data_IF_799258293990
#
_entry.id   IF_799258293990
#
_cell.length_a   1.000
_cell.length_b   1.000
_cell.length_c   1.000
_cell.angle_alpha   90.00
_cell.angle_beta   90.00
_cell.angle_gamma   90.00
#
_symmetry.space_group_name_H-M   'P 1'
#
loop_
_entity.id
_entity.type
_entity.pdbx_description
1 polymer ?
#
# COMPACT_ATOMS: atom_id res chain seq x y z
N UNK A 1 19.73 14.77 -22.95
CA UNK A 1 18.94 15.33 -23.64
C UNK A 1 18.13 15.87 -22.69
N UNK A 2 16.21 16.84 -22.97
CA UNK A 2 15.96 16.73 -21.99
C UNK A 2 14.36 16.25 -22.30
N UNK A 3 14.37 15.43 -21.21
CA UNK A 3 13.15 14.19 -21.14
C UNK A 3 11.72 14.31 -20.94
N UNK A 4 11.63 16.23 -21.64
CA UNK A 4 9.97 16.79 -21.63
C UNK A 4 10.10 16.72 -23.11
N UNK A 5 11.01 16.67 -23.78
CA UNK A 5 10.84 16.74 -25.18
C UNK A 5 10.23 15.48 -25.98
N UNK A 6 9.07 15.63 -26.57
CA UNK A 6 8.70 14.31 -27.12
C UNK A 6 9.15 13.64 -28.33
N UNK A 7 9.82 14.86 -29.13
CA UNK A 7 10.93 13.70 -30.06
C UNK A 7 12.33 13.01 -29.34
N UNK A 8 12.72 13.78 -28.54
CA UNK A 8 13.77 13.11 -27.59
C UNK A 8 12.99 11.40 -27.08
N UNK A 9 11.95 11.50 -26.06
CA UNK A 9 11.31 10.07 -25.57
C UNK A 9 11.04 9.28 -27.34
N UNK A 10 10.69 9.74 -28.29
CA UNK A 10 10.41 8.86 -29.61
C UNK A 10 11.68 8.32 -29.64
N UNK A 11 12.83 8.73 -29.57
CA UNK A 11 13.90 7.92 -29.80
C UNK A 11 14.46 7.33 -29.15
N UNK A 12 14.01 7.75 -27.85
CA UNK A 12 14.23 6.43 -26.39
C UNK A 12 13.15 5.50 -26.61
N UNK A 13 12.32 5.35 -27.67
CA UNK A 13 11.25 4.38 -27.47
C UNK A 13 10.20 4.22 -26.89
N UNK A 14 9.78 5.29 -26.18
CA UNK A 14 8.25 5.51 -25.77
C UNK A 14 7.26 4.95 -25.87
N UNK A 15 7.03 4.72 -27.27
CA UNK A 15 5.88 3.88 -28.17
C UNK A 15 6.10 2.43 -27.77
N UNK A 16 6.91 1.57 -27.75
CA UNK A 16 7.47 0.10 -27.44
C UNK A 16 7.62 0.08 -25.49
N UNK A 17 8.09 1.10 -25.15
CA UNK A 17 8.42 0.42 -23.47
C UNK A 17 7.54 -0.29 -22.75
N UNK A 18 7.21 -1.06 -21.48
CA UNK A 18 6.25 -1.93 -21.24
C UNK A 18 5.93 -0.92 -20.09
N UNK A 19 6.90 -0.01 -19.21
CA UNK A 19 6.03 0.77 -17.99
C UNK A 19 6.93 2.23 -18.45
N UNK A 20 6.41 3.31 -17.97
CA UNK A 20 6.78 4.72 -17.95
C UNK A 20 6.57 5.66 -16.61
N UNK A 21 7.78 5.84 -16.37
CA UNK A 21 7.30 6.50 -14.76
C UNK A 21 8.69 7.78 -14.48
N UNK A 22 7.74 9.06 -14.91
CA UNK A 22 7.74 9.93 -14.67
C UNK A 22 8.07 10.80 -13.56
N UNK A 23 9.67 10.99 -13.08
CA UNK A 23 10.13 11.37 -11.88
C UNK A 23 10.88 12.76 -11.58
N UNK A 24 10.12 13.81 -12.58
CA UNK A 24 10.54 15.44 -12.29
C UNK A 24 10.65 15.94 -11.39
N UNK A 25 11.26 17.04 -10.78
CA UNK A 25 10.99 17.68 -9.52
C UNK A 25 9.58 18.60 -10.04
N UNK A 26 8.98 18.70 -11.47
CA UNK A 26 7.71 19.40 -11.19
C UNK A 26 6.59 18.25 -11.83
N UNK A 27 6.11 18.53 -10.67
CA UNK A 27 4.86 17.52 -10.36
C UNK A 27 3.10 17.52 -12.41
N UNK A 28 3.46 19.01 -12.77
CA UNK A 28 2.96 19.21 -14.22
C UNK A 28 3.56 18.07 -15.17
N UNK A 29 4.32 18.72 -15.15
CA UNK A 29 5.83 17.92 -15.70
C UNK A 29 5.38 16.16 -16.15
N UNK A 30 5.36 15.65 -14.64
CA UNK A 30 4.79 14.65 -14.42
C UNK A 30 3.88 14.37 -15.13
N UNK A 31 2.70 14.91 -14.77
CA UNK A 31 1.43 14.75 -15.48
C UNK A 31 1.40 14.61 -17.04
N UNK A 32 2.40 15.80 -17.63
CA UNK A 32 1.92 15.66 -18.70
C UNK A 32 2.70 14.82 -19.50
N UNK A 33 3.76 14.68 -19.02
CA UNK A 33 4.64 13.37 -19.72
C UNK A 33 3.86 11.65 -19.49
N UNK A 34 3.08 11.31 -18.52
CA UNK A 34 2.21 10.47 -18.36
C UNK A 34 1.19 10.40 -19.42
N UNK A 35 0.19 12.15 -19.47
CA UNK A 35 -0.69 11.65 -19.97
C UNK A 35 -0.21 11.84 -21.74
N UNK A 36 0.96 12.08 -22.49
CA UNK A 36 1.32 11.90 -23.51
C UNK A 36 1.53 10.07 -23.56
N UNK A 37 2.58 9.78 -22.47
CA UNK A 37 3.31 8.17 -22.92
C UNK A 37 1.49 7.76 -22.55
N UNK A 38 0.60 7.62 -22.11
CA UNK A 38 -0.43 6.89 -22.75
C UNK A 38 -1.21 7.07 -24.06
N UNK A 39 -0.79 8.53 -24.37
CA UNK A 39 -1.48 8.78 -25.92
C UNK A 39 -0.68 7.83 -26.67
N UNK A 40 0.52 7.18 -26.92
CA UNK A 40 1.75 7.30 -27.61
C UNK A 40 2.10 5.40 -27.59
N UNK A 41 1.56 5.06 -26.62
CA UNK A 41 2.08 3.58 -26.06
C UNK A 41 0.87 2.79 -25.11
N UNK A 42 1.23 1.63 -24.82
CA UNK A 42 0.18 0.56 -23.66
C UNK A 42 1.07 0.61 -22.65
N UNK A 43 2.30 1.32 -22.67
CA UNK A 43 2.84 1.73 -21.43
C UNK A 43 1.94 1.61 -19.69
N UNK A 44 2.61 0.27 -18.73
CA UNK A 44 2.12 1.12 -17.70
C UNK A 44 2.43 2.18 -16.94
N UNK A 45 1.86 3.24 -16.51
CA UNK A 45 2.34 4.37 -15.69
C UNK A 45 2.11 4.60 -14.60
N UNK A 46 3.06 5.47 -13.95
CA UNK A 46 3.39 5.50 -12.47
C UNK A 46 3.61 6.70 -12.64
N UNK A 47 3.25 7.48 -11.63
CA UNK A 47 3.22 9.34 -11.91
C UNK A 47 3.35 9.61 -10.28
N UNK A 48 4.52 10.20 -10.35
CA UNK A 48 4.81 10.74 -8.93
C UNK A 48 4.33 12.51 -8.79
N UNK A 49 3.72 12.47 -7.72
CA UNK A 49 3.26 14.19 -7.67
C UNK A 49 3.38 14.34 -5.67
N UNK A 50 4.38 15.50 -5.82
CA UNK A 50 4.97 15.97 -4.48
C UNK A 50 3.87 16.88 -3.94
N UNK A 51 3.03 17.63 -4.53
CA UNK A 51 1.43 18.40 -4.40
C UNK A 51 0.64 18.05 -3.95
N UNK A 52 -0.37 18.04 -3.18
CA UNK A 52 -1.22 17.56 -3.00
C UNK A 52 -2.97 18.47 -3.12
N UNK A 53 -2.60 20.02 -3.68
CA UNK A 53 -3.92 20.75 -3.62
C UNK A 53 -4.34 20.60 -4.59
N UNK A 54 -4.34 20.15 -5.62
CA UNK A 54 -5.38 19.49 -6.75
C UNK A 54 -5.97 18.13 -6.70
N UNK A 55 -5.49 17.37 -5.72
CA UNK A 55 -5.79 16.03 -5.69
C UNK A 55 -7.27 15.36 -6.29
N UNK A 56 -8.75 16.59 -6.22
CA UNK A 56 -9.80 15.91 -6.60
C UNK A 56 -9.54 16.32 -7.68
N UNK A 57 -8.69 17.03 -9.26
CA UNK A 57 -8.09 17.31 -10.27
C UNK A 57 -7.65 16.04 -10.68
N UNK A 58 -6.41 15.86 -9.96
CA UNK A 58 -5.37 14.99 -10.00
C UNK A 58 -6.33 13.70 -10.21
N UNK A 59 -6.91 13.18 -9.33
CA UNK A 59 -8.23 12.04 -9.27
C UNK A 59 -8.73 11.54 -10.13
N UNK A 60 -9.65 12.75 -11.05
CA UNK A 60 -10.31 12.68 -12.26
C UNK A 60 -8.86 12.44 -13.61
N UNK A 61 -8.00 12.70 -13.55
CA UNK A 61 -7.27 12.26 -14.62
C UNK A 61 -6.55 10.65 -14.50
N UNK A 62 -6.63 10.12 -15.79
CA UNK A 62 -6.13 8.44 -15.95
C UNK A 62 -4.82 8.57 -15.96
N UNK A 63 -3.95 8.90 -14.69
CA UNK A 63 -2.55 8.93 -14.63
C UNK A 63 -1.73 7.62 -13.85
N UNK A 64 -2.68 6.25 -14.06
CA UNK A 64 -2.30 4.94 -13.71
C UNK A 64 -1.98 5.21 -12.10
N UNK A 65 -0.70 4.53 -11.82
CA UNK A 65 -0.58 4.53 -9.95
C UNK A 65 -0.49 5.71 -9.92
N UNK A 66 -0.73 6.34 -8.66
CA UNK A 66 -0.35 7.39 -8.12
C UNK A 66 0.72 7.39 -7.10
N UNK A 67 1.86 7.99 -7.06
CA UNK A 67 3.35 7.79 -5.53
C UNK A 67 3.41 9.27 -5.45
N UNK A 68 2.54 9.30 -4.20
CA UNK A 68 3.09 10.39 -3.36
C UNK A 68 4.18 10.64 -2.21
N UNK A 69 5.47 10.77 -2.71
CA UNK A 69 6.74 10.15 -1.94
C UNK A 69 6.81 10.74 -0.18
N UNK A 70 5.82 12.17 0.07
CA UNK A 70 5.69 12.62 1.77
C UNK A 70 4.79 11.57 2.22
N UNK A 71 4.24 11.15 1.55
CA UNK A 71 2.71 9.75 2.44
C UNK A 71 3.91 8.64 2.72
N UNK A 72 4.43 7.93 1.44
CA UNK A 72 5.44 7.00 1.67
C UNK A 72 6.26 7.14 3.16
N UNK A 73 7.25 8.33 2.50
CA UNK A 73 8.01 9.32 4.06
C UNK A 73 7.30 9.00 5.23
N UNK A 74 5.98 9.48 5.20
CA UNK A 74 5.53 9.92 6.63
C UNK A 74 4.91 8.35 7.24
N UNK A 75 4.26 7.67 6.50
CA UNK A 75 3.85 6.06 6.86
C UNK A 75 5.36 5.37 7.04
N UNK A 76 6.17 5.57 6.78
CA UNK A 76 7.25 5.19 7.36
C UNK A 76 7.73 5.61 9.02
N UNK A 77 7.80 7.01 8.77
CA UNK A 77 7.94 7.57 10.19
C UNK A 77 7.00 6.88 11.50
N UNK A 78 5.67 6.79 11.10
CA UNK A 78 4.66 6.41 11.93
C UNK A 78 4.29 4.56 12.48
N UNK A 79 5.12 4.21 11.38
CA UNK A 79 5.07 2.86 11.83
C UNK A 79 6.17 2.50 12.51
N UNK A 80 7.55 3.30 12.32
CA UNK A 80 8.82 2.96 12.85
C UNK A 80 8.24 3.52 14.55
N UNK A 81 7.68 5.49 14.75
CA UNK A 81 6.85 5.05 16.04
C UNK A 81 6.31 4.43 16.60
N UNK A 82 5.17 4.17 15.75
CA UNK A 82 4.34 2.66 16.95
C UNK A 82 4.98 1.96 17.06
N UNK A 83 6.27 0.73 16.17
CA UNK A 83 6.74 -0.27 17.13
C UNK A 83 7.60 0.25 17.92
N UNK A 84 8.19 1.50 18.28
CA UNK A 84 9.11 1.99 19.58
C UNK A 84 8.20 2.63 20.37
N UNK A 85 7.12 2.77 20.42
CA UNK A 85 6.24 2.79 21.82
C UNK A 85 5.61 1.95 21.91
N UNK A 86 5.76 0.73 21.13
CA UNK A 86 5.30 -0.86 21.04
C UNK A 86 5.98 -1.44 21.56
N UNK A 87 7.59 -1.39 22.00
CA UNK A 87 8.78 -1.96 22.16
C UNK A 87 8.61 -2.87 23.47
N UNK A 88 7.50 -3.23 23.91
CA UNK A 88 6.99 -4.43 24.85
C UNK A 88 5.72 -5.23 23.74
N UNK A 89 5.93 -5.44 22.60
CA UNK A 89 4.95 -6.34 21.93
C UNK A 89 4.54 -5.69 20.78
N UNK A 90 5.18 -4.65 19.88
CA UNK A 90 4.11 -4.50 18.54
C UNK A 90 4.72 -5.28 17.68
N UNK A 91 3.79 -6.17 16.72
CA UNK A 91 3.98 -7.29 16.08
C UNK A 91 4.34 -6.81 14.51
N UNK A 92 3.66 -5.29 14.43
CA UNK A 92 3.68 -4.56 13.13
C UNK A 92 4.73 -4.87 12.64
N UNK A 93 4.85 -5.40 11.57
CA UNK A 93 5.82 -5.14 10.17
C UNK A 93 5.67 -4.29 9.15
N UNK A 94 4.63 -3.83 8.78
CA UNK A 94 4.15 -2.68 7.73
C UNK A 94 2.72 -1.98 7.81
N UNK A 95 2.32 -1.30 7.47
CA UNK A 95 1.42 -0.02 7.83
C UNK A 95 1.20 0.75 6.39
N UNK A 96 0.41 0.88 5.83
CA UNK A 96 -0.06 1.70 4.90
C UNK A 96 -1.58 2.29 5.04
N UNK A 97 -1.75 3.80 4.64
CA UNK A 97 -2.74 4.20 4.95
C UNK A 97 -3.87 3.95 3.23
N UNK A 98 -4.82 4.47 3.70
CA UNK A 98 -5.47 4.08 2.09
C UNK A 98 -6.67 4.65 2.44
N UNK A 99 -6.96 5.27 1.23
CA UNK A 99 -7.98 6.41 0.71
C UNK A 99 -8.27 7.03 1.79
N UNK A 100 -7.32 8.29 1.72
CA UNK A 100 -7.00 9.30 2.30
C UNK A 100 -6.96 9.12 4.10
N UNK A 101 -6.20 8.22 4.43
CA UNK A 101 -6.09 8.00 5.54
C UNK A 101 -7.15 7.31 6.53
N UNK A 102 -8.82 7.25 5.55
CA UNK A 102 -10.07 6.43 5.81
C UNK A 102 -9.73 4.74 6.84
N UNK A 103 -8.82 4.53 5.72
CA UNK A 103 -8.55 2.59 6.04
C UNK A 103 -7.02 2.40 5.77
N UNK A 104 -6.38 2.17 7.39
CA UNK A 104 -5.32 1.05 7.51
C UNK A 104 -5.21 -0.20 7.12
N UNK A 105 -4.11 -0.80 6.28
CA UNK A 105 -3.80 -2.18 6.25
C UNK A 105 -2.18 -2.17 6.49
N UNK A 106 -2.70 -3.45 7.81
CA UNK A 106 -1.62 -3.29 8.94
C UNK A 106 -0.70 -4.65 8.84
N UNK A 107 -0.02 -5.45 8.51
CA UNK A 107 0.55 -6.47 8.23
C UNK A 107 0.96 -6.64 10.00
N UNK A 108 0.89 -7.54 10.46
CA UNK A 108 0.93 -8.34 11.93
C UNK A 108 1.87 -9.73 11.20
N UNK A 109 2.92 -9.69 12.39
CA UNK A 109 3.47 -11.16 12.53
C UNK A 109 2.54 -11.88 13.87
N UNK A 110 2.47 -13.30 14.16
CA UNK A 110 1.28 -13.74 14.50
C UNK A 110 2.47 -14.40 15.84
N UNK A 111 2.49 -14.05 17.10
CA UNK A 111 3.32 -14.10 17.92
C UNK A 111 2.76 -15.96 18.25
N UNK A 112 3.85 -16.25 19.21
CA UNK A 112 3.07 -17.82 20.20
C UNK A 112 1.99 -16.90 21.29
N UNK A 113 1.33 -18.29 21.27
CA UNK A 113 0.08 -17.88 21.93
C UNK A 113 -1.15 -16.46 21.75
N UNK A 114 -0.83 -15.94 20.52
CA UNK A 114 -2.27 -15.17 20.38
C UNK A 114 -3.64 -16.28 20.00
N UNK A 115 -4.13 -14.95 20.80
CA UNK A 115 -6.04 -15.41 20.73
C UNK A 115 -6.22 -15.57 19.05
N UNK A 116 -5.66 -15.21 17.89
CA UNK A 116 -6.27 -15.98 16.60
C UNK A 116 -5.96 -16.88 16.34
N UNK A 117 -4.22 -17.33 17.21
CA UNK A 117 -3.60 -18.65 16.26
C UNK A 117 -4.64 -20.27 17.05
N UNK A 118 -4.28 -20.79 15.89
CA UNK A 118 -4.94 -21.93 16.01
C UNK A 118 -6.85 -22.32 15.74
N UNK A 119 -7.30 -20.62 15.80
CA UNK A 119 -8.90 -20.86 15.40
C UNK A 119 -9.37 -20.55 13.95
N UNK A 120 -10.42 -20.88 13.65
CA UNK A 120 -10.80 -21.04 11.97
C UNK A 120 -11.20 -19.65 12.19
N UNK A 121 -10.91 -19.00 11.41
CA UNK A 121 -11.51 -17.42 11.04
C UNK A 121 -12.76 -17.32 11.16
N UNK A 122 -14.01 -18.19 10.87
CA UNK A 122 -15.37 -17.90 10.86
C UNK A 122 -15.21 -17.83 12.65
N UNK A 123 -14.75 -18.60 13.17
CA UNK A 123 -15.03 -18.69 15.01
C UNK A 123 -14.77 -17.51 15.88
N UNK A 124 -13.70 -16.41 14.79
CA UNK A 124 -12.69 -15.45 15.58
C UNK A 124 -13.78 -14.57 15.62
N UNK A 125 -14.22 -13.39 16.81
CA UNK A 125 -14.78 -12.72 16.88
C UNK A 125 -14.47 -11.29 16.55
N UNK A 126 -14.02 -11.18 14.96
CA UNK A 126 -13.61 -10.19 14.86
C UNK A 126 -14.25 -8.71 15.29
N UNK A 127 -13.65 -7.58 15.65
CA UNK A 127 -14.02 -6.11 15.67
C UNK A 127 -14.97 -6.02 14.16
N UNK A 128 -15.64 -5.03 14.65
CA UNK A 128 -16.52 -4.41 13.21
C UNK A 128 -15.34 -3.52 12.44
N UNK A 129 -15.77 -3.35 11.02
CA UNK A 129 -14.65 -3.18 10.11
C UNK A 129 -12.85 -3.45 9.82
N UNK A 130 -13.27 -4.76 10.39
CA UNK A 130 -11.81 -5.78 10.22
C UNK A 130 -11.99 -6.86 8.86
N UNK A 131 -11.18 -6.79 8.34
CA UNK A 131 -11.13 -7.35 7.07
C UNK A 131 -9.59 -8.30 7.17
N UNK A 132 -9.55 -9.51 7.25
CA UNK A 132 -8.39 -10.33 7.11
C UNK A 132 -8.04 -10.93 5.83
N UNK A 133 -6.87 -9.90 5.00
CA UNK A 133 -6.73 -9.92 3.67
C UNK A 133 -6.16 -11.04 2.92
N UNK A 134 -4.67 -11.19 3.80
CA UNK A 134 -4.03 -11.80 3.07
C UNK A 134 -3.46 -12.68 4.70
N UNK A 135 -3.09 -14.24 4.39
CA UNK A 135 -2.17 -14.77 5.44
C UNK A 135 -0.63 -15.17 4.59
N UNK A 136 0.42 -14.99 5.15
CA UNK A 136 1.50 -15.69 4.71
C UNK A 136 2.25 -16.64 5.55
N UNK A 137 2.37 -17.77 5.36
CA UNK A 137 2.33 -19.08 6.11
C UNK A 137 3.79 -19.67 4.95
N UNK A 138 5.03 -19.12 6.13
CA UNK A 138 6.14 -19.37 5.31
C UNK A 138 6.56 -19.30 4.23
N UNK A 139 6.08 -18.09 3.41
CA UNK A 139 6.03 -17.57 1.96
C UNK A 139 5.45 -18.00 1.08
N UNK A 140 4.39 -19.03 1.75
CA UNK A 140 2.71 -19.43 0.90
C UNK A 140 1.90 -18.33 1.32
N UNK A 141 1.37 -17.49 0.19
CA UNK A 141 0.17 -16.50 0.88
C UNK A 141 -0.98 -16.93 -0.04
N UNK A 142 -1.90 -16.80 0.61
CA UNK A 142 -3.59 -17.36 0.94
C UNK A 142 -4.15 -15.98 0.79
N UNK A 143 -5.41 -16.23 0.48
CA UNK A 143 -6.66 -15.40 0.42
C UNK A 143 -7.56 -16.23 1.49
N UNK A 144 -7.59 -15.89 2.57
CA UNK A 144 -8.01 -16.76 3.51
C UNK A 144 -9.79 -16.93 3.13
N UNK A 145 -10.79 -17.93 3.81
CA UNK A 145 -11.40 -18.04 3.75
C UNK A 145 -11.71 -18.21 5.10
N UNK A 146 -12.97 -18.40 5.57
CA UNK A 146 -13.45 -18.84 6.97
C UNK A 146 -13.10 -19.95 7.73
N UNK A 147 -12.91 -20.83 6.98
CA UNK A 147 -12.31 -21.91 7.41
C UNK A 147 -10.74 -22.28 7.49
N UNK A 148 -10.46 -21.23 6.96
CA UNK A 148 -8.51 -21.30 6.98
C UNK A 148 -8.25 -20.98 8.62
N UNK A 149 -7.19 -21.22 9.20
CA UNK A 149 -6.65 -20.47 10.89
C UNK A 149 -5.14 -19.77 10.16
N UNK A 150 -5.17 -19.13 11.16
CA UNK A 150 -4.08 -18.25 11.81
C UNK A 150 -3.06 -19.33 12.48
N UNK A 151 -1.83 -19.28 11.89
CA UNK A 151 -0.99 -19.93 13.05
C UNK A 151 0.37 -18.97 13.60
N UNK A 152 0.78 -19.73 14.81
CA UNK A 152 1.69 -18.78 15.09
C UNK A 152 2.94 -18.51 14.07
N UNK A 153 3.79 -17.82 14.14
CA UNK A 153 4.78 -16.77 13.05
C UNK A 153 4.35 -16.53 11.58
N UNK A 154 3.17 -16.94 11.36
CA UNK A 154 2.72 -16.39 10.49
C UNK A 154 2.38 -14.94 10.11
N UNK A 155 2.80 -14.53 9.07
CA UNK A 155 2.05 -12.72 8.62
C UNK A 155 1.03 -12.48 7.91
N UNK A 156 0.22 -11.96 8.95
CA UNK A 156 -1.72 -11.77 8.66
C UNK A 156 -1.55 -9.87 8.23
N UNK A 157 -2.08 -9.87 7.11
CA UNK A 157 -2.39 -8.56 6.25
C UNK A 157 -3.69 -8.47 6.39
N UNK A 158 -4.20 -6.87 7.95
CA UNK A 158 -5.86 -6.95 7.91
C UNK A 158 -5.68 -5.58 7.10
N UNK A 159 -6.72 -5.31 6.87
CA UNK A 159 -7.97 -3.96 5.78
C UNK A 159 -8.60 -3.62 6.99
N UNK A 160 -8.77 -2.10 7.62
CA UNK A 160 -9.73 -1.93 9.25
C UNK A 160 -9.93 -0.87 8.40
N UNK A 161 -10.73 -0.07 9.37
CA UNK A 161 -11.22 1.28 8.89
C UNK A 161 -10.78 1.89 10.68
N UNK A 162 -10.57 0.64 11.63
CA UNK A 162 -9.93 1.13 13.03
C UNK A 162 -8.69 2.01 13.35
N UNK A 163 -8.61 2.70 13.98
CA UNK A 163 -7.04 2.81 14.31
C UNK A 163 -6.66 2.42 15.52
N UNK A 164 -5.09 2.35 15.56
CA UNK A 164 -4.31 2.28 16.48
C UNK A 164 -4.01 0.95 17.10
N UNK A 165 -4.18 0.21 16.29
CA UNK A 165 -3.99 -1.53 16.37
C UNK A 165 -2.61 -1.63 16.85
N UNK A 166 -2.03 -1.80 17.56
CA UNK A 166 -1.17 -2.41 18.28
C UNK A 166 -0.57 -4.33 17.84
N UNK A 167 -1.09 -4.85 17.93
CA UNK A 167 -0.61 -6.14 17.45
C UNK A 167 -2.17 -6.95 17.02
N UNK A 168 -2.05 -8.01 16.35
CA UNK A 168 -3.00 -8.79 15.45
C UNK A 168 -4.23 -9.10 16.69
N UNK A 169 -3.74 -9.45 18.18
CA UNK A 169 -4.88 -9.47 18.83
C UNK A 169 -5.67 -8.27 18.97
N UNK A 170 -5.39 -7.32 18.74
CA UNK A 170 -6.74 -5.80 18.59
C UNK A 170 -7.67 -6.36 17.83
N UNK A 171 -7.70 -7.60 16.88
CA UNK A 171 -8.89 -7.78 15.53
C UNK A 171 -10.12 -8.14 16.64
N UNK A 172 -9.90 -8.70 17.23
CA UNK A 172 -10.67 -10.04 18.17
C UNK A 172 -11.32 -8.82 19.68
N UNK A 173 -12.61 -8.86 19.96
CA UNK A 173 -13.20 -8.45 21.24
C UNK A 173 -12.74 -9.21 22.58
#
# INVERSE_FOLDING_TARGET
>A
GDGTDPDILKEEGIETVQSFIPLTGIDEENIMLTLYAKQVSKAKVVTKINRVNYKQVINNLDLGSLVYPKYITSEAIIAYVRAKKNSMGSNIETLYHMFDSRVEAIEFIVEENSKVSGVPIKDLKLKKDVLISFINHNGHIIIPTGNDEIEDGDTVMIVTKNTGFTGIDDIVR
#
